data_IF_364432551358
#
_entry.id   IF_364432551358
#
_cell.length_a   1.000
_cell.length_b   1.000
_cell.length_c   1.000
_cell.angle_alpha   90.00
_cell.angle_beta   90.00
_cell.angle_gamma   90.00
#
_symmetry.space_group_name_H-M   'P 1'
#
loop_
_entity.id
_entity.type
_entity.pdbx_description
1 polymer ?
#
# COMPACT_ATOMS: atom_id res chain seq x y z
N UNK A 1 -21.47 -30.51 11.87
CA UNK A 1 -21.98 -31.00 10.37
C UNK A 1 -22.39 -29.28 10.09
N UNK A 2 -23.37 -28.65 10.74
CA UNK A 2 -23.49 -27.16 10.56
C UNK A 2 -22.04 -26.08 10.86
N UNK A 3 -20.88 -26.28 11.79
CA UNK A 3 -20.24 -25.84 12.67
C UNK A 3 -19.12 -25.86 11.08
N UNK A 4 -18.99 -26.86 10.62
CA UNK A 4 -18.12 -26.97 9.38
C UNK A 4 -18.50 -26.23 8.02
N UNK A 5 -19.90 -26.21 8.07
CA UNK A 5 -20.59 -25.29 6.58
C UNK A 5 -20.25 -23.85 6.98
N UNK A 6 -20.63 -23.23 7.96
CA UNK A 6 -20.03 -22.13 8.38
C UNK A 6 -19.00 -21.83 8.55
N UNK A 7 -18.10 -22.07 8.66
CA UNK A 7 -16.98 -22.12 8.87
C UNK A 7 -16.12 -21.97 7.73
N UNK A 8 -16.81 -23.35 6.51
CA UNK A 8 -16.23 -22.76 5.10
C UNK A 8 -16.62 -22.20 4.04
N UNK A 9 -17.81 -21.32 4.91
CA UNK A 9 -18.59 -20.14 3.83
C UNK A 9 -18.10 -18.98 4.89
N UNK A 10 -17.69 -18.57 5.67
CA UNK A 10 -16.34 -17.46 6.05
C UNK A 10 -15.26 -17.78 5.79
N UNK A 11 -14.54 -18.65 5.38
CA UNK A 11 -13.21 -18.56 4.98
C UNK A 11 -13.63 -18.46 3.06
N UNK A 12 -14.65 -19.00 2.43
CA UNK A 12 -14.77 -18.26 1.24
C UNK A 12 -14.96 -16.87 0.83
N UNK A 13 -15.98 -16.62 2.12
CA UNK A 13 -16.33 -15.06 2.21
C UNK A 13 -15.28 -14.17 2.22
N UNK A 14 -13.99 -15.00 3.39
CA UNK A 14 -13.15 -14.07 3.73
C UNK A 14 -11.82 -13.98 2.35
N UNK A 15 -11.83 -14.90 2.14
CA UNK A 15 -10.85 -15.29 0.93
C UNK A 15 -11.36 -14.26 -0.81
N UNK A 16 -12.54 -14.21 -0.51
CA UNK A 16 -12.96 -12.89 -1.88
C UNK A 16 -12.93 -12.02 -1.69
N UNK A 17 -13.47 -10.98 0.03
CA UNK A 17 -13.20 -9.83 0.58
C UNK A 17 -11.55 -9.55 0.98
N UNK A 18 -10.70 -10.56 0.95
CA UNK A 18 -9.43 -10.01 1.46
C UNK A 18 -8.71 -9.80 -0.02
N UNK A 19 -9.29 -10.24 -1.03
CA UNK A 19 -8.44 -10.11 -2.46
C UNK A 19 -7.02 -10.95 -2.52
N UNK A 20 -6.92 -11.99 -1.33
CA UNK A 20 -4.77 -12.57 -0.88
C UNK A 20 -5.07 -12.91 -1.80
N UNK A 21 -4.17 -12.54 -2.96
CA UNK A 21 -3.28 -13.37 -3.80
C UNK A 21 -2.09 -13.35 -2.94
N UNK A 22 -1.86 -12.59 -1.46
CA UNK A 22 -0.44 -12.85 -0.65
C UNK A 22 -0.57 -14.29 -0.22
N UNK A 23 -1.49 -14.95 0.47
CA UNK A 23 -1.19 -16.41 0.90
C UNK A 23 -0.72 -17.23 -0.18
N UNK A 24 -1.57 -17.21 -1.63
CA UNK A 24 -1.01 -18.09 -2.53
C UNK A 24 0.55 -17.48 -2.94
N UNK A 25 0.50 -16.12 -3.04
CA UNK A 25 2.14 -15.69 -3.40
C UNK A 25 3.40 -15.75 -2.61
N UNK A 26 3.07 -16.42 -1.22
CA UNK A 26 3.75 -16.08 0.06
C UNK A 26 5.28 -16.73 -0.25
N UNK A 27 6.25 -15.29 0.08
CA UNK A 27 7.88 -15.31 0.58
C UNK A 27 8.29 -14.87 -1.04
N UNK A 28 7.90 -15.59 -1.23
CA UNK A 28 8.57 -14.96 -2.76
C UNK A 28 8.24 -13.65 -3.30
N UNK A 29 9.11 -12.84 -3.14
CA UNK A 29 9.52 -11.53 -3.52
C UNK A 29 8.39 -11.67 -4.96
N UNK A 30 7.32 -11.61 -5.11
CA UNK A 30 6.29 -11.55 -6.30
C UNK A 30 6.50 -10.02 -6.70
N UNK A 31 6.01 -10.10 -8.15
CA UNK A 31 6.18 -9.42 -8.78
C UNK A 31 5.06 -8.20 -8.47
N UNK A 32 3.79 -8.97 -7.73
CA UNK A 32 2.69 -8.21 -7.37
C UNK A 32 2.96 -7.53 -6.02
N UNK A 33 3.90 -7.72 -5.34
CA UNK A 33 4.04 -6.92 -4.20
C UNK A 33 5.31 -5.46 -4.54
N UNK A 34 5.98 -6.04 -5.64
CA UNK A 34 6.89 -5.10 -6.22
C UNK A 34 6.07 -3.90 -6.98
N UNK A 35 5.09 -4.39 -7.69
CA UNK A 35 4.08 -3.42 -8.31
C UNK A 35 3.48 -3.05 -7.87
N UNK A 36 2.81 -3.03 -6.42
CA UNK A 36 2.32 -2.36 -5.30
C UNK A 36 2.45 -1.29 -4.50
N UNK A 37 3.59 -1.76 -4.19
CA UNK A 37 4.89 -0.65 -3.92
C UNK A 37 4.84 0.38 -4.82
N UNK A 38 5.36 -0.25 -5.67
CA UNK A 38 5.82 0.68 -6.79
C UNK A 38 4.47 1.93 -7.21
N UNK A 39 3.05 1.06 -7.45
CA UNK A 39 2.03 1.91 -7.07
C UNK A 39 1.99 3.15 -6.05
N UNK A 40 1.97 2.66 -5.44
CA UNK A 40 2.20 3.46 -4.13
C UNK A 40 3.52 4.33 -4.43
N UNK A 41 4.65 3.82 -4.13
CA UNK A 41 5.45 4.93 -4.43
C UNK A 41 4.99 6.03 -5.75
N UNK A 42 4.76 5.63 -6.72
CA UNK A 42 4.08 6.74 -7.89
C UNK A 42 3.24 7.90 -6.99
N UNK A 43 2.36 7.28 -6.72
CA UNK A 43 1.25 7.87 -5.93
C UNK A 43 1.32 8.63 -4.93
N UNK A 44 2.49 8.61 -3.72
CA UNK A 44 2.91 8.80 -2.69
C UNK A 44 3.76 9.38 -3.01
N UNK A 45 4.60 10.06 -4.20
CA UNK A 45 5.82 10.78 -4.31
C UNK A 45 5.22 12.42 -4.35
N UNK A 46 5.91 13.10 -3.47
CA UNK A 46 5.39 14.51 -3.41
C UNK A 46 7.21 15.11 -4.01
N UNK A 47 6.71 15.17 -5.56
CA UNK A 47 7.93 16.22 -6.10
C UNK A 47 7.99 17.57 -5.98
N UNK A 48 6.61 18.26 -5.41
CA UNK A 48 6.71 19.66 -4.83
C UNK A 48 5.73 20.32 -3.45
N UNK A 49 6.33 21.06 -2.94
CA UNK A 49 5.58 21.65 -1.65
C UNK A 49 5.63 22.82 -1.77
N UNK A 50 4.81 23.23 -1.56
CA UNK A 50 4.59 24.77 -1.71
C UNK A 50 4.38 25.40 -0.29
N UNK A 51 4.95 25.67 0.86
CA UNK A 51 5.52 26.37 2.06
C UNK A 51 5.25 27.54 2.01
N UNK A 52 3.99 28.27 2.79
CA UNK A 52 4.03 29.53 2.75
C UNK A 52 4.34 30.34 1.70
N UNK A 53 3.65 30.18 0.73
CA UNK A 53 3.63 30.71 -0.82
C UNK A 53 5.22 30.46 -1.86
N UNK A 54 5.95 29.55 -1.42
CA UNK A 54 7.58 29.18 -1.36
C UNK A 54 7.29 27.61 -2.19
N UNK A 55 7.67 27.56 -3.25
CA UNK A 55 7.30 26.41 -3.68
C UNK A 55 8.82 25.74 -4.09
N UNK A 56 9.07 24.76 -3.19
CA UNK A 56 9.99 23.63 -2.50
C UNK A 56 10.14 22.68 -3.95
N UNK A 57 11.29 22.37 -4.70
CA UNK A 57 11.13 21.62 -5.96
C UNK A 57 11.99 20.89 -5.73
N UNK A 58 13.13 20.67 -4.77
CA UNK A 58 14.70 20.45 -4.07
C UNK A 58 14.04 18.84 -3.42
N UNK A 59 14.19 17.97 -3.68
CA UNK A 59 13.99 17.04 -2.35
C UNK A 59 14.30 17.02 -1.50
N UNK A 60 15.96 17.58 -1.45
CA UNK A 60 16.06 17.86 0.41
C UNK A 60 15.55 18.79 1.18
N UNK A 61 14.89 20.00 0.25
CA UNK A 61 14.51 21.21 0.90
C UNK A 61 12.95 20.82 1.29
N UNK A 62 12.06 20.19 0.30
CA UNK A 62 10.69 19.39 0.69
C UNK A 62 10.85 18.61 1.72
N UNK A 63 11.80 17.62 1.66
CA UNK A 63 12.10 16.73 3.17
C UNK A 63 12.40 17.42 4.44
N UNK A 64 13.16 18.46 4.81
CA UNK A 64 13.26 19.13 5.65
C UNK A 64 11.93 19.78 6.14
N UNK A 65 10.67 20.37 5.11
CA UNK A 65 9.87 20.82 4.80
C UNK A 65 8.72 20.22 5.70
N UNK A 66 8.86 18.50 5.46
CA UNK A 66 7.82 18.17 5.88
C UNK A 66 8.39 17.11 7.29
N UNK A 67 9.64 17.13 7.73
CA UNK A 67 9.71 17.21 8.87
C UNK A 67 9.81 18.48 9.66
N UNK A 68 9.59 19.55 9.73
CA UNK A 68 9.47 20.72 10.33
C UNK A 68 8.33 21.06 10.67
N UNK A 69 7.32 20.72 10.12
CA UNK A 69 5.76 20.90 10.29
C UNK A 69 5.31 19.81 11.46
#
# INVERSE_FOLDING_TARGET
MEFEDIARKEEIAWRQRSRTTWLREGDRNTSFFHKTANIHRRFNTIDKLNVDGVLMEDPGEVKKAIVSY
#
